data_IF_358567284071
#
_entry.id   IF_358567284071
#
_cell.length_a   1.000
_cell.length_b   1.000
_cell.length_c   1.000
_cell.angle_alpha   90.00
_cell.angle_beta   90.00
_cell.angle_gamma   90.00
#
_symmetry.space_group_name_H-M   'P 1'
#
loop_
_entity.id
_entity.type
_entity.pdbx_description
1 polymer ?
#
# COMPACT_ATOMS: atom_id res chain seq x y z
N UNK A 1 3.65 2.83 -33.47
CA UNK A 1 2.20 2.40 -33.60
C UNK A 1 2.30 1.91 -32.16
N UNK A 2 1.89 2.75 -31.25
CA UNK A 2 1.60 2.61 -29.54
C UNK A 2 0.90 3.47 -28.65
N UNK A 3 -0.39 4.03 -30.01
CA UNK A 3 -0.80 4.97 -28.77
C UNK A 3 -2.44 4.14 -28.78
N UNK A 4 -2.73 2.70 -29.11
CA UNK A 4 -4.29 2.31 -29.36
C UNK A 4 -4.31 1.64 -28.08
N UNK A 5 -3.07 0.73 -28.44
CA UNK A 5 -3.60 -0.23 -27.03
C UNK A 5 -3.40 0.22 -26.01
N UNK A 6 -2.51 1.16 -25.45
CA UNK A 6 -2.32 1.64 -23.88
C UNK A 6 -3.96 2.66 -23.80
N UNK A 7 -4.73 3.01 -24.67
CA UNK A 7 -6.10 3.82 -24.80
C UNK A 7 -7.27 2.16 -24.04
N UNK A 8 -7.05 1.20 -25.32
CA UNK A 8 -7.82 0.19 -24.30
C UNK A 8 -7.94 -0.80 -22.99
N UNK A 9 -5.80 -0.47 -22.68
CA UNK A 9 -5.96 -0.93 -21.55
C UNK A 9 -6.60 -0.36 -20.29
N UNK A 10 -6.64 1.19 -20.63
CA UNK A 10 -7.26 2.19 -19.59
C UNK A 10 -8.63 2.57 -19.32
N UNK A 11 -8.98 2.06 -20.41
CA UNK A 11 -10.75 1.94 -20.80
C UNK A 11 -11.83 0.85 -19.94
N UNK A 12 -10.67 -1.15 -20.23
CA UNK A 12 -10.65 -2.18 -19.57
C UNK A 12 -10.52 -2.09 -18.33
N UNK A 13 -9.28 -1.27 -17.74
CA UNK A 13 -9.25 -0.86 -16.03
C UNK A 13 -10.59 -0.27 -15.57
N UNK A 14 -11.23 0.74 -16.38
CA UNK A 14 -11.95 1.80 -15.69
C UNK A 14 -13.34 0.80 -15.90
N UNK A 15 -13.81 -0.32 -16.54
CA UNK A 15 -14.77 -1.37 -16.66
C UNK A 15 -15.13 -2.40 -15.52
N UNK A 16 -13.59 -2.80 -14.85
CA UNK A 16 -13.25 -3.82 -14.44
C UNK A 16 -13.13 -2.97 -12.52
N UNK A 17 -12.63 -2.08 -12.33
CA UNK A 17 -12.63 -0.85 -11.31
C UNK A 17 -14.33 -0.91 -10.72
N UNK A 18 -15.28 -0.59 -12.18
CA UNK A 18 -16.59 -0.33 -12.13
C UNK A 18 -17.17 -1.42 -11.16
N UNK A 19 -17.34 -2.71 -12.15
CA UNK A 19 -17.49 -4.31 -11.19
C UNK A 19 -16.83 -4.53 -9.85
N UNK A 20 -15.69 -4.24 -9.63
CA UNK A 20 -15.32 -4.41 -8.35
C UNK A 20 -16.02 -3.54 -7.74
N UNK A 21 -16.52 -2.10 -7.60
CA UNK A 21 -16.96 -1.52 -6.64
C UNK A 21 -18.55 -1.72 -6.19
N UNK A 22 -18.67 -2.89 -6.74
CA UNK A 22 -19.88 -3.78 -6.69
C UNK A 22 -19.98 -4.60 -5.61
N UNK A 23 -19.33 -5.09 -4.91
CA UNK A 23 -19.09 -6.08 -4.09
C UNK A 23 -19.55 -5.75 -2.86
N UNK A 24 -19.89 -6.48 -2.08
CA UNK A 24 -20.33 -6.62 -0.39
C UNK A 24 -18.99 -6.06 -0.02
N UNK A 25 -19.19 -5.00 0.95
CA UNK A 25 -17.88 -4.61 1.51
C UNK A 25 -17.81 -5.64 2.78
N UNK A 26 -16.32 -6.48 2.58
CA UNK A 26 -15.52 -7.20 3.57
C UNK A 26 -16.21 -6.56 5.75
N UNK A 27 -16.60 -7.72 6.14
CA UNK A 27 -16.72 -6.69 7.10
C UNK A 27 -15.97 -7.56 8.24
N UNK A 28 -15.13 -9.08 8.35
CA UNK A 28 -14.24 -9.21 8.90
C UNK A 28 -13.07 -10.01 8.47
N UNK A 29 -11.90 -10.16 8.62
CA UNK A 29 -11.39 -11.58 8.31
C UNK A 29 -11.56 -12.86 9.13
N UNK A 30 -11.86 -13.78 8.15
CA UNK A 30 -12.51 -15.06 9.19
C UNK A 30 -11.17 -15.60 9.68
N UNK A 31 -9.81 -15.98 9.46
CA UNK A 31 -8.91 -15.83 9.78
C UNK A 31 -7.76 -15.42 9.61
N UNK A 32 -6.52 -14.96 10.70
CA UNK A 32 -5.52 -14.09 10.28
C UNK A 32 -4.51 -14.72 9.13
N UNK A 33 -4.80 -14.00 8.44
CA UNK A 33 -3.47 -14.19 7.03
C UNK A 33 -2.45 -14.60 7.28
N UNK A 34 -1.43 -15.98 7.40
CA UNK A 34 -0.26 -15.81 7.54
C UNK A 34 1.20 -15.23 6.44
N UNK A 35 1.59 -14.35 6.89
CA UNK A 35 2.49 -13.49 5.84
C UNK A 35 3.12 -14.37 5.09
N UNK A 36 2.93 -14.49 3.69
CA UNK A 36 3.50 -15.43 2.85
C UNK A 36 4.58 -14.78 1.78
N UNK A 37 4.96 -13.39 2.13
CA UNK A 37 6.03 -13.13 1.68
C UNK A 37 7.37 -12.51 2.89
N UNK A 38 8.22 -12.81 2.13
CA UNK A 38 9.85 -12.53 2.64
C UNK A 38 10.17 -10.96 2.27
N UNK A 39 10.38 -10.21 2.84
CA UNK A 39 11.36 -8.25 3.16
C UNK A 39 12.45 -8.84 3.46
N UNK A 40 13.20 -8.39 3.25
CA UNK A 40 14.87 -8.06 3.40
C UNK A 40 14.73 -6.88 4.42
N UNK A 41 15.22 -7.59 5.92
CA UNK A 41 15.17 -7.01 7.12
C UNK A 41 16.27 -5.92 7.02
N UNK A 42 17.28 -5.77 6.19
CA UNK A 42 18.35 -4.16 5.42
C UNK A 42 17.61 -3.37 5.52
N UNK A 43 16.45 -3.57 4.13
CA UNK A 43 15.88 -2.59 3.73
C UNK A 43 14.92 -2.09 4.85
N UNK A 44 14.31 -2.83 5.81
CA UNK A 44 13.53 -2.67 6.90
C UNK A 44 14.00 -1.52 7.58
N UNK A 45 15.54 -1.78 8.13
CA UNK A 45 16.43 -0.83 8.96
C UNK A 45 16.59 0.74 8.36
N UNK A 46 16.74 0.14 6.39
CA UNK A 46 16.72 1.74 5.86
C UNK A 46 15.38 2.51 5.87
N UNK A 47 14.26 1.94 6.31
CA UNK A 47 12.85 2.33 5.41
C UNK A 47 12.52 3.82 7.21
N UNK A 48 12.67 2.59 8.02
CA UNK A 48 12.72 3.12 9.79
C UNK A 48 13.68 4.37 9.86
N UNK A 49 14.96 4.35 9.03
CA UNK A 49 15.92 5.61 9.19
C UNK A 49 15.23 6.42 8.47
N UNK A 50 14.49 6.61 7.40
CA UNK A 50 13.89 7.55 6.67
C UNK A 50 14.59 7.62 5.21
N UNK A 51 15.38 6.66 4.83
CA UNK A 51 15.89 6.60 3.74
C UNK A 51 15.09 5.18 3.08
N UNK A 52 14.77 5.50 1.71
CA UNK A 52 13.49 5.35 1.03
C UNK A 52 13.70 4.76 -0.67
N UNK A 53 14.40 3.56 -0.57
CA UNK A 53 14.86 3.26 -2.16
C UNK A 53 14.09 2.41 -3.01
N UNK A 54 13.47 2.95 -3.44
CA UNK A 54 12.17 2.25 -4.47
C UNK A 54 12.35 2.77 -5.97
N UNK A 55 12.58 1.79 -6.88
CA UNK A 55 12.63 1.66 -8.42
C UNK A 55 14.07 2.07 -8.60
N UNK A 56 14.93 2.04 -8.00
CA UNK A 56 16.76 2.68 -8.01
C UNK A 56 16.67 3.61 -7.77
N UNK A 57 15.19 4.45 -7.14
CA UNK A 57 15.35 6.50 -7.00
C UNK A 57 15.36 5.94 -5.41
N UNK A 58 16.74 6.98 -4.55
CA UNK A 58 16.50 7.01 -3.37
C UNK A 58 15.84 8.35 -3.11
N UNK A 59 15.12 8.42 -2.03
CA UNK A 59 14.20 9.75 -0.93
C UNK A 59 14.51 9.57 0.56
N UNK A 60 14.80 10.90 1.36
CA UNK A 60 15.02 10.64 2.55
C UNK A 60 13.22 11.56 2.66
N UNK A 61 12.81 10.64 4.12
CA UNK A 61 11.59 10.95 4.80
C UNK A 61 11.72 12.34 5.40
N UNK A 62 12.73 12.32 6.05
CA UNK A 62 13.52 13.41 7.31
C UNK A 62 12.30 13.54 8.49
N UNK A 63 12.10 12.34 8.77
CA UNK A 63 10.81 12.09 9.72
C UNK A 63 9.47 12.38 9.32
N UNK A 64 8.79 12.50 8.12
CA UNK A 64 7.54 12.83 7.32
C UNK A 64 7.93 11.31 7.02
N UNK A 65 6.04 11.40 6.19
CA UNK A 65 5.78 10.11 5.85
C UNK A 65 6.10 9.72 4.24
N UNK A 66 6.41 8.64 3.71
CA UNK A 66 6.66 8.27 2.38
C UNK A 66 5.32 9.57 1.71
N UNK A 67 4.56 9.31 1.67
CA UNK A 67 3.66 10.40 0.95
C UNK A 67 3.64 11.67 0.77
N UNK A 68 4.31 12.23 2.18
CA UNK A 68 4.30 13.85 2.31
C UNK A 68 5.62 14.53 1.34
N UNK A 69 6.53 13.58 1.02
CA UNK A 69 7.82 13.44 -0.06
C UNK A 69 7.15 13.28 -1.25
N UNK A 70 7.67 14.36 -2.08
CA UNK A 70 7.76 14.44 -3.76
C UNK A 70 8.05 13.59 -4.19
N UNK A 71 7.82 12.46 -5.10
CA UNK A 71 8.30 11.07 -5.60
C UNK A 71 9.42 12.17 -6.66
N UNK A 72 10.79 11.26 -7.23
CA UNK A 72 11.77 11.56 -7.62
C UNK A 72 11.32 11.29 -9.35
N UNK A 73 10.13 10.52 -9.19
CA UNK A 73 10.23 9.87 -11.00
C UNK A 73 8.78 9.07 -10.80
N UNK A 74 8.15 9.24 -11.33
CA UNK A 74 6.86 8.27 -11.88
C UNK A 74 7.18 7.03 -11.49
N UNK A 75 8.26 5.91 -11.80
CA UNK A 75 8.71 5.13 -11.51
C UNK A 75 8.76 4.50 -9.61
N UNK A 76 9.60 5.58 -9.11
CA UNK A 76 8.96 5.87 -7.67
C UNK A 76 7.56 5.92 -7.01
N UNK A 77 7.09 6.38 -7.52
CA UNK A 77 5.75 6.67 -7.03
C UNK A 77 4.83 5.66 -7.40
N UNK A 78 4.81 4.68 -8.19
CA UNK A 78 4.21 3.65 -9.08
C UNK A 78 4.67 2.71 -7.92
N UNK A 79 5.62 2.20 -7.66
CA UNK A 79 6.46 1.06 -6.64
C UNK A 79 6.15 1.69 -5.44
N UNK A 80 6.10 2.76 -4.60
CA UNK A 80 5.77 3.22 -3.09
C UNK A 80 4.14 2.45 -3.59
N UNK A 81 3.14 3.05 -4.23
CA UNK A 81 2.15 2.31 -4.68
C UNK A 81 1.95 1.29 -4.60
N UNK A 82 2.65 0.25 -4.57
CA UNK A 82 2.30 -1.04 -4.37
C UNK A 82 2.53 -2.23 -3.42
N UNK A 83 3.05 -1.03 -2.04
CA UNK A 83 3.09 -1.29 -0.86
C UNK A 83 3.92 -2.17 -0.63
N UNK A 84 5.04 -2.56 -1.08
CA UNK A 84 5.88 -4.18 -1.48
C UNK A 84 6.75 -3.78 0.04
N UNK A 85 7.23 -2.09 0.22
CA UNK A 85 7.93 -1.76 1.29
C UNK A 85 7.38 -2.27 2.56
N UNK A 86 6.30 -3.31 3.13
CA UNK A 86 5.62 -3.06 4.01
C UNK A 86 6.17 -4.83 4.11
N UNK A 87 6.32 -5.75 3.30
CA UNK A 87 7.19 -6.88 3.30
C UNK A 87 8.85 -6.70 4.30
N UNK A 88 9.49 -5.34 4.24
CA UNK A 88 10.48 -5.20 4.23
C UNK A 88 10.51 -5.19 5.85
N UNK A 89 9.46 -3.88 6.00
CA UNK A 89 9.27 -3.41 7.74
C UNK A 89 8.86 -4.85 8.61
N UNK A 90 7.81 -5.52 7.93
CA UNK A 90 7.55 -6.91 8.51
C UNK A 90 8.70 -7.55 8.84
N UNK A 91 9.37 -7.70 8.03
CA UNK A 91 10.87 -8.73 8.25
C UNK A 91 11.78 -7.93 9.30
N UNK A 92 11.44 -6.61 9.43
CA UNK A 92 12.89 -6.65 10.75
C UNK A 92 11.80 -6.22 11.92
N UNK A 93 10.57 -6.19 12.24
CA UNK A 93 9.80 -7.06 12.99
C UNK A 93 9.89 -6.28 14.74
N UNK A 94 9.93 -5.05 14.69
CA UNK A 94 10.18 -3.64 15.84
C UNK A 94 9.40 -3.00 15.96
N UNK A 95 9.26 -2.36 17.38
CA UNK A 95 8.25 -1.31 17.24
C UNK A 95 8.47 -0.10 16.23
N UNK A 96 9.64 0.65 16.12
CA UNK A 96 9.78 1.16 15.10
C UNK A 96 9.19 0.76 13.71
N UNK A 97 9.69 -0.35 12.94
CA UNK A 97 9.02 -0.69 12.04
C UNK A 97 7.51 -0.95 11.68
N UNK A 98 7.02 -1.09 12.75
CA UNK A 98 5.17 -1.22 13.30
C UNK A 98 4.71 0.26 12.98
N UNK A 99 5.69 0.86 14.00
CA UNK A 99 5.23 2.66 14.22
C UNK A 99 5.14 3.09 12.34
N UNK A 100 6.36 2.65 11.74
CA UNK A 100 6.30 3.47 10.24
C UNK A 100 5.29 2.79 9.28
N UNK A 101 5.27 1.46 9.12
CA UNK A 101 4.70 0.70 8.85
C UNK A 101 2.59 1.03 8.65
N UNK A 102 2.13 1.04 10.10
CA UNK A 102 1.01 2.05 10.43
C UNK A 102 0.84 3.39 9.61
N UNK A 103 1.74 4.24 10.28
CA UNK A 103 1.40 5.37 9.73
C UNK A 103 1.89 5.82 8.52
N UNK A 104 2.68 5.56 7.53
CA UNK A 104 2.54 5.44 5.90
C UNK A 104 1.46 4.74 5.78
N UNK A 105 0.82 3.93 6.03
CA UNK A 105 -0.46 3.22 5.70
C UNK A 105 -1.53 3.94 6.30
N UNK A 106 -1.54 4.40 7.04
CA UNK A 106 -3.12 5.29 7.62
C UNK A 106 -2.67 6.69 6.70
N UNK A 107 -1.70 7.00 6.52
CA UNK A 107 -1.89 8.69 5.89
C UNK A 107 -2.01 8.12 4.30
N UNK A 108 -1.33 7.05 3.81
CA UNK A 108 -2.22 6.60 2.33
C UNK A 108 -3.55 7.00 2.13
N UNK A 109 -4.29 5.78 3.71
CA UNK A 109 -5.30 5.73 3.77
C UNK A 109 -6.34 7.22 3.39
N UNK A 110 -5.78 7.90 4.32
CA UNK A 110 -6.24 9.87 4.46
C UNK A 110 -6.39 10.20 2.89
N UNK A 111 -4.67 10.31 2.35
CA UNK A 111 -4.85 11.03 1.40
C UNK A 111 -5.66 10.18 0.13
N UNK A 112 -5.72 8.88 -0.24
CA UNK A 112 -6.15 7.78 -1.13
C UNK A 112 -7.07 7.04 -1.19
N UNK A 113 -7.71 6.39 -0.05
CA UNK A 113 -8.73 5.38 0.57
C UNK A 113 -9.76 5.93 -0.19
N UNK A 114 -9.85 7.05 -0.88
CA UNK A 114 -11.40 7.31 -1.40
C UNK A 114 -11.60 6.84 -2.54
N UNK A 115 -10.86 6.35 -3.66
CA UNK A 115 -10.99 5.21 -4.52
C UNK A 115 -10.34 6.16 -5.56
N UNK A 116 -8.96 6.86 -5.63
CA UNK A 116 -9.12 8.14 -6.39
C UNK A 116 -7.55 8.52 -6.31
N UNK A 117 -6.83 8.86 -7.48
CA UNK A 117 -5.14 8.85 -7.69
C UNK A 117 -4.98 8.17 -8.08
N UNK A 118 -2.94 8.08 -8.03
CA UNK A 118 -2.11 7.38 -8.52
C UNK A 118 -1.98 5.90 -8.42
N UNK A 119 -2.72 5.79 -7.25
CA UNK A 119 -2.56 4.42 -6.38
C UNK A 119 -3.96 3.10 -6.98
N UNK A 120 -4.88 4.08 -7.95
CA UNK A 120 -5.86 3.69 -8.28
C UNK A 120 -6.05 2.56 -10.06
N UNK A 121 -4.84 1.90 -10.00
CA UNK A 121 -4.99 1.15 -11.07
C UNK A 121 -5.44 -0.39 -11.20
N UNK A 122 -5.84 -0.92 -11.89
CA UNK A 122 -6.23 -2.53 -11.14
C UNK A 122 -4.63 -3.28 -10.89
N UNK A 123 -3.42 -2.97 -11.74
CA UNK A 123 -2.40 -3.66 -11.19
C UNK A 123 -2.03 -3.62 -9.43
N UNK A 124 -2.08 -2.01 -9.69
CA UNK A 124 -1.77 -1.69 -7.96
C UNK A 124 -2.66 -1.65 -7.19
N UNK A 125 -4.05 -1.61 -6.91
CA UNK A 125 -4.77 -2.24 -6.76
C UNK A 125 -4.71 -3.90 -6.17
N UNK A 126 -4.35 -4.33 -6.80
CA UNK A 126 -4.42 -6.07 -6.74
C UNK A 126 -3.00 -6.02 -5.87
N UNK A 127 -1.95 -5.27 -6.15
CA UNK A 127 -0.80 -5.44 -5.51
C UNK A 127 -1.04 -5.13 -3.36
N UNK A 128 -1.84 -3.76 -3.55
CA UNK A 128 -2.01 -3.48 -2.42
C UNK A 128 -2.84 -4.32 -1.48
N UNK A 129 -3.99 -4.97 -2.21
CA UNK A 129 -4.67 -5.80 -1.20
C UNK A 129 -4.41 -6.85 -1.27
N UNK A 130 -3.16 -7.64 -1.71
CA UNK A 130 -2.98 -8.76 -1.02
C UNK A 130 -1.18 -7.95 -0.50
N UNK A 131 -1.16 -7.42 -0.56
CA UNK A 131 -0.19 -6.71 0.66
C UNK A 131 -0.92 -6.48 1.89
N UNK A 132 -1.54 -5.57 2.20
CA UNK A 132 -2.71 -5.32 3.20
C UNK A 132 -3.58 -6.63 4.60
N UNK A 133 -3.79 -7.58 2.88
CA UNK A 133 -4.18 -8.88 3.85
C UNK A 133 -3.24 -9.48 4.20
N UNK A 134 -1.78 -10.12 3.72
CA UNK A 134 -0.39 -10.55 4.05
C UNK A 134 -0.40 -9.71 5.58
N UNK A 135 -0.60 -8.84 5.82
CA UNK A 135 0.39 -7.40 7.17
C UNK A 135 -0.85 -6.91 7.72
N UNK A 136 -2.39 -7.68 7.56
CA UNK A 136 -3.10 -6.87 8.28
C UNK A 136 -2.83 -6.81 10.04
N UNK A 137 -2.48 -8.21 10.49
CA UNK A 137 -2.26 -7.79 11.71
C UNK A 137 -1.09 -6.53 12.29
N UNK A 138 0.09 -6.68 11.50
CA UNK A 138 0.61 -5.54 11.65
C UNK A 138 -0.03 -4.06 11.89
N UNK A 139 -0.89 -3.93 10.78
CA UNK A 139 -1.12 -2.92 10.98
C UNK A 139 -2.20 -2.25 11.32
N UNK A 140 -3.24 -3.87 11.97
CA UNK A 140 -4.34 -3.52 12.79
C UNK A 140 -3.87 -3.43 14.37
N UNK A 141 -2.64 -4.11 14.16
CA UNK A 141 -2.15 -3.88 16.48
C UNK A 141 -2.60 -2.89 16.99
N UNK A 142 -3.19 -2.55 17.92
CA UNK A 142 -3.38 -1.87 18.99
C UNK A 142 -4.25 -0.96 18.30
N UNK A 143 -5.02 -1.07 17.02
CA UNK A 143 -6.37 -0.28 16.21
C UNK A 143 -7.38 -0.37 17.18
N UNK A 144 -8.57 0.68 17.11
CA UNK A 144 -9.62 0.06 17.85
C UNK A 144 -10.46 0.05 16.82
N UNK A 145 -11.81 -0.65 17.03
CA UNK A 145 -12.88 -1.48 15.92
C UNK A 145 -12.81 -0.23 15.05
N UNK A 146 -13.11 1.00 15.33
CA UNK A 146 -13.26 2.28 13.97
C UNK A 146 -12.26 2.47 12.64
N UNK A 147 -11.10 2.21 13.87
CA UNK A 147 -10.13 2.12 12.83
C UNK A 147 -9.91 1.05 11.77
N UNK A 148 -10.51 0.00 12.41
CA UNK A 148 -10.51 -1.43 11.87
C UNK A 148 -11.96 -1.04 10.32
N UNK A 149 -12.61 -0.87 10.73
CA UNK A 149 -13.70 -0.22 9.73
C UNK A 149 -13.23 0.74 8.32
N UNK A 150 -12.54 1.56 8.86
CA UNK A 150 -12.07 2.26 7.97
C UNK A 150 -11.28 1.44 7.09
N UNK A 151 -10.04 0.53 7.44
CA UNK A 151 -9.03 -0.23 6.96
C UNK A 151 -9.90 -1.02 6.16
N UNK A 152 -10.79 -1.44 6.19
CA UNK A 152 -11.54 -2.89 5.54
C UNK A 152 -12.44 -2.22 4.29
N UNK A 153 -12.62 -0.73 4.70
CA UNK A 153 -13.49 0.03 3.86
C UNK A 153 -12.20 0.28 2.62
N UNK A 154 -11.16 1.07 3.00
CA UNK A 154 -10.24 0.95 2.26
C UNK A 154 -9.91 -0.30 0.96
N UNK A 155 -9.79 -1.21 1.88
CA UNK A 155 -9.53 -2.56 1.44
C UNK A 155 -10.58 -3.00 0.77
N UNK A 156 -11.84 -3.12 0.87
CA UNK A 156 -12.74 -3.22 -0.35
C UNK A 156 -13.58 -2.08 -2.06
N UNK A 157 -12.49 -1.56 -1.59
CA UNK A 157 -12.50 -0.76 -2.76
C UNK A 157 -11.59 -0.61 -4.34
#
# INVERSE_FOLDING_TARGET
MTGFAARKTRLLNRWEARRAGIARPMTAFDRPPEPRTIGLFARGKQLVAGHVLLAGQMIETRGETLWAVAPPGSAFGVEAQGFAWLDDLAALGDSAARICAQTWTWDWIARYGAGRGPGWTPDLAGRRVIRWINHATLLLTAKDAAAEEVFLRALAR
#
